data_IF_212932586587
#
_entry.id   IF_212932586587
#
_cell.length_a   1.000
_cell.length_b   1.000
_cell.length_c   1.000
_cell.angle_alpha   90.00
_cell.angle_beta   90.00
_cell.angle_gamma   90.00
#
_symmetry.space_group_name_H-M   'P 1'
#
loop_
_entity.id
_entity.type
_entity.pdbx_description
1 polymer ?
#
# COMPACT_ATOMS: atom_id res chain seq x y z
N UNK A 1 18.69 8.32 10.90
CA UNK A 1 19.34 9.13 9.94
C UNK A 1 18.34 9.51 8.70
N UNK A 2 17.70 10.58 8.71
CA UNK A 2 16.29 10.77 7.61
C UNK A 2 16.91 11.91 6.51
N UNK A 3 16.96 11.46 5.32
CA UNK A 3 17.51 11.79 4.53
C UNK A 3 16.49 12.36 4.17
N UNK A 4 15.78 13.55 4.47
CA UNK A 4 14.23 14.18 4.24
C UNK A 4 14.37 15.11 3.11
N UNK A 5 14.90 14.81 1.98
CA UNK A 5 14.70 15.50 0.55
C UNK A 5 13.82 16.37 0.86
N UNK A 6 13.42 17.49 1.58
CA UNK A 6 12.51 18.36 1.24
C UNK A 6 12.72 19.79 -0.20
N UNK A 7 11.37 19.90 -0.84
CA UNK A 7 11.20 19.93 -2.09
C UNK A 7 12.13 20.53 -3.03
N UNK A 8 12.82 19.91 -3.92
CA UNK A 8 13.08 20.49 -4.85
C UNK A 8 13.43 20.14 -6.88
N UNK A 9 12.60 21.37 -7.40
CA UNK A 9 12.32 20.34 -8.79
C UNK A 9 13.38 19.76 -9.35
N UNK A 10 12.72 18.70 -9.86
CA UNK A 10 13.52 18.26 -11.29
C UNK A 10 15.10 17.62 -10.94
N UNK A 11 15.35 17.19 -9.39
CA UNK A 11 16.53 16.45 -9.22
C UNK A 11 16.82 15.30 -10.34
N UNK A 12 17.39 15.15 -11.38
CA UNK A 12 18.33 14.40 -12.15
C UNK A 12 17.43 12.67 -12.43
N UNK A 13 16.13 13.00 -12.56
CA UNK A 13 15.14 11.31 -13.01
C UNK A 13 15.58 10.90 -13.50
N UNK A 14 16.07 11.49 -14.61
CA UNK A 14 17.19 10.64 -15.53
C UNK A 14 18.25 9.91 -15.31
N UNK A 15 19.41 10.65 -14.35
CA UNK A 15 20.51 9.94 -13.77
C UNK A 15 20.50 8.82 -13.06
N UNK A 16 19.36 9.10 -12.07
CA UNK A 16 19.21 8.36 -11.29
C UNK A 16 18.37 6.90 -11.79
N UNK A 17 17.48 7.21 -12.78
CA UNK A 17 17.02 6.19 -14.12
C UNK A 17 18.03 5.25 -14.88
N UNK A 18 19.13 5.99 -15.18
CA UNK A 18 20.15 5.63 -15.73
C UNK A 18 21.13 5.15 -14.93
N UNK A 19 21.16 5.30 -13.66
CA UNK A 19 22.24 4.39 -12.72
C UNK A 19 21.15 3.43 -12.29
N UNK A 20 19.80 3.18 -11.72
CA UNK A 20 19.27 2.15 -11.95
C UNK A 20 19.51 0.85 -12.69
N UNK A 21 19.01 1.30 -14.26
CA UNK A 21 19.46 0.44 -15.06
C UNK A 21 21.01 -0.33 -15.42
N UNK A 22 21.74 0.61 -14.49
CA UNK A 22 23.66 0.15 -14.60
C UNK A 22 23.46 -0.81 -13.50
N UNK A 23 22.68 -0.41 -12.70
CA UNK A 23 22.76 -1.32 -11.45
C UNK A 23 21.98 -2.56 -11.06
N UNK A 24 21.12 -2.02 -11.70
CA UNK A 24 19.94 -3.28 -11.96
C UNK A 24 20.29 -4.54 -12.20
N UNK A 25 21.21 -5.55 -11.82
CA UNK A 25 21.70 -6.69 -12.49
C UNK A 25 22.57 -7.40 -11.38
N UNK A 26 22.74 -7.64 -10.37
CA UNK A 26 23.47 -7.95 -8.98
C UNK A 26 25.52 -7.84 -9.70
N UNK A 27 25.66 -7.17 -9.79
CA UNK A 27 26.86 -5.88 -10.45
C UNK A 27 27.45 -5.98 -8.75
N UNK A 28 28.75 -6.20 -8.45
CA UNK A 28 29.41 -5.57 -7.45
C UNK A 28 29.94 -4.21 -7.69
N UNK A 29 28.92 -3.70 -6.33
CA UNK A 29 29.55 -2.02 -6.29
C UNK A 29 30.43 -1.81 -5.73
N UNK A 30 31.18 -0.66 -6.12
CA UNK A 30 32.32 -0.15 -5.60
C UNK A 30 31.79 1.62 -4.95
N UNK A 31 32.41 1.67 -3.69
CA UNK A 31 32.30 3.10 -3.59
C UNK A 31 33.83 3.72 -3.70
N UNK A 32 33.84 4.64 -4.20
CA UNK A 32 34.36 5.44 -4.21
C UNK A 32 34.19 6.99 -3.22
N UNK A 33 35.26 7.10 -2.25
CA UNK A 33 35.00 7.77 -0.87
C UNK A 33 36.26 9.11 -1.05
N UNK A 34 35.99 10.10 -1.15
CA UNK A 34 37.47 11.31 -1.54
C UNK A 34 38.54 10.55 -2.12
N UNK A 35 38.51 9.84 -3.52
CA UNK A 35 39.57 9.71 -4.14
C UNK A 35 40.07 8.67 -3.49
N UNK A 36 40.23 7.75 -2.35
CA UNK A 36 40.83 6.87 -1.61
C UNK A 36 40.06 5.72 -2.25
N UNK A 37 40.91 4.62 -2.20
CA UNK A 37 41.07 2.79 -2.43
C UNK A 37 39.09 2.87 -2.93
N UNK A 38 38.88 2.16 -3.93
CA UNK A 38 37.60 1.56 -3.70
C UNK A 38 37.23 0.73 -2.77
N UNK A 39 35.55 0.96 -2.29
CA UNK A 39 35.69 -0.21 -1.37
C UNK A 39 34.45 -0.64 -1.71
N UNK A 40 34.34 -2.44 -1.65
CA UNK A 40 33.71 -3.59 -2.09
C UNK A 40 32.55 -3.16 -1.44
N UNK A 41 31.22 -2.73 -1.74
CA UNK A 41 30.42 -2.95 -1.47
C UNK A 41 29.13 -4.11 -0.62
N UNK A 42 29.38 -4.68 0.47
CA UNK A 42 28.33 -5.58 0.67
C UNK A 42 27.86 -5.92 -0.07
N UNK A 43 26.90 -6.95 -0.50
CA UNK A 43 25.58 -7.50 -1.29
C UNK A 43 24.46 -7.06 -0.87
N UNK A 44 24.02 -7.29 0.64
CA UNK A 44 23.15 -6.62 1.19
C UNK A 44 22.95 -5.13 1.27
N UNK A 45 24.37 -4.52 0.76
CA UNK A 45 23.84 -2.81 0.50
C UNK A 45 23.57 -2.63 -0.84
N UNK A 46 23.80 -3.29 -1.65
CA UNK A 46 23.79 -2.80 -2.97
C UNK A 46 22.32 -3.69 -2.92
N UNK A 47 21.66 -4.41 -2.85
CA UNK A 47 19.95 -4.87 -2.92
C UNK A 47 19.62 -3.74 -2.66
N UNK A 48 19.86 -2.94 -0.77
CA UNK A 48 19.22 -1.98 -0.52
C UNK A 48 19.18 -0.72 -1.73
N UNK A 49 20.72 -0.59 -2.27
CA UNK A 49 20.21 0.81 -3.18
C UNK A 49 19.57 0.31 -3.97
N UNK A 50 19.33 -0.84 -4.55
CA UNK A 50 18.89 -1.09 -5.78
C UNK A 50 17.40 -0.50 -5.68
N UNK A 51 16.92 -1.05 -4.92
CA UNK A 51 15.32 -0.84 -4.35
C UNK A 51 15.22 0.53 -3.67
N UNK A 52 15.93 1.02 -3.10
CA UNK A 52 15.56 2.67 -3.20
C UNK A 52 16.09 3.31 -4.50
N UNK A 53 16.74 3.03 -5.41
CA UNK A 53 17.08 4.03 -6.89
C UNK A 53 15.49 3.68 -7.64
N UNK A 54 15.16 2.33 -7.62
CA UNK A 54 13.78 1.84 -8.12
C UNK A 54 12.89 2.89 -8.02
N UNK A 55 12.20 3.23 -6.46
CA UNK A 55 11.96 4.28 -5.77
C UNK A 55 11.95 5.49 -6.18
N UNK A 56 12.88 5.92 -6.03
CA UNK A 56 13.74 7.32 -6.92
C UNK A 56 13.37 7.56 -8.15
N UNK A 57 13.66 6.59 -9.22
CA UNK A 57 13.51 6.77 -10.40
C UNK A 57 12.09 6.89 -10.92
N UNK A 58 11.17 6.69 -9.96
CA UNK A 58 9.48 6.76 -10.39
C UNK A 58 9.58 8.29 -8.94
N UNK A 59 10.34 8.93 -8.94
CA UNK A 59 9.86 10.13 -8.17
C UNK A 59 8.84 10.26 -6.85
N UNK A 60 9.12 8.61 -6.74
CA UNK A 60 8.89 8.75 -4.96
C UNK A 60 10.21 9.56 -3.75
N UNK A 61 9.34 9.33 -2.64
CA UNK A 61 10.40 9.78 -1.60
C UNK A 61 10.88 8.55 -0.87
N UNK A 62 11.63 8.43 -0.42
CA UNK A 62 12.27 7.25 0.38
C UNK A 62 12.76 8.09 2.19
N UNK A 63 12.58 7.01 2.75
CA UNK A 63 12.95 7.41 4.20
C UNK A 63 13.51 5.98 4.97
N UNK A 64 14.66 5.81 5.05
CA UNK A 64 15.22 4.97 6.11
C UNK A 64 15.03 4.96 7.42
N UNK A 65 14.28 4.13 8.03
CA UNK A 65 13.63 4.16 9.40
C UNK A 65 14.54 2.50 10.07
N UNK A 66 15.14 2.82 11.16
CA UNK A 66 15.68 1.50 11.92
C UNK A 66 14.30 0.55 12.07
N UNK A 67 14.37 -0.89 11.72
CA UNK A 67 12.81 -1.51 12.37
C UNK A 67 12.30 -1.57 13.88
N UNK A 68 13.11 -1.55 14.79
CA UNK A 68 12.79 -1.63 15.78
C UNK A 68 12.46 -0.46 16.94
N UNK A 69 12.12 0.64 15.82
CA UNK A 69 11.50 1.73 16.29
C UNK A 69 9.89 1.68 16.64
N UNK A 70 9.72 2.70 17.71
CA UNK A 70 8.14 2.13 18.68
C UNK A 70 7.66 3.51 17.67
N UNK A 71 6.28 2.95 17.14
CA UNK A 71 5.61 3.62 16.18
C UNK A 71 4.20 3.88 17.40
N UNK A 72 3.84 4.84 17.21
CA UNK A 72 2.16 5.25 17.44
C UNK A 72 1.41 4.38 17.00
N UNK A 73 0.42 4.38 17.12
CA UNK A 73 -1.13 3.67 16.86
C UNK A 73 -1.69 4.17 15.53
N UNK A 74 -1.30 6.04 15.79
CA UNK A 74 -1.43 6.90 14.87
C UNK A 74 -0.44 6.55 13.13
N UNK A 75 0.70 6.39 13.37
CA UNK A 75 1.40 5.83 12.58
C UNK A 75 1.34 4.88 11.50
N UNK A 76 0.86 3.46 12.91
CA UNK A 76 1.02 2.19 12.21
C UNK A 76 -0.37 2.19 12.16
N UNK A 77 -1.34 3.06 11.87
CA UNK A 77 -2.53 3.19 10.97
C UNK A 77 -2.37 3.83 9.77
N UNK A 78 -1.54 4.43 9.42
CA UNK A 78 -0.73 5.63 8.33
C UNK A 78 -0.46 4.00 7.67
N UNK A 79 0.39 3.28 8.50
CA UNK A 79 1.13 2.30 7.49
C UNK A 79 0.53 1.21 6.87
N UNK A 80 -0.50 0.85 7.65
CA UNK A 80 -1.19 -0.31 6.81
C UNK A 80 -2.70 0.57 6.38
N UNK A 81 -2.93 1.46 6.24
CA UNK A 81 -3.76 2.16 5.35
C UNK A 81 -5.28 2.08 5.86
N UNK A 82 -5.30 1.87 7.64
CA UNK A 82 -6.68 1.70 7.86
C UNK A 82 -6.96 2.95 9.21
N UNK A 83 -8.05 2.73 9.60
CA UNK A 83 -8.54 3.57 10.52
C UNK A 83 -8.06 3.39 11.65
N UNK A 84 -7.61 4.67 12.93
CA UNK A 84 -6.59 4.03 13.75
C UNK A 84 -7.70 3.35 14.88
N UNK A 85 -8.78 3.44 15.57
CA UNK A 85 -9.64 2.66 15.92
C UNK A 85 -9.44 0.59 15.59
N UNK A 86 -9.49 0.83 14.47
CA UNK A 86 -9.19 -0.66 13.78
C UNK A 86 -7.76 -0.92 14.08
N UNK A 87 -6.41 -0.05 14.70
CA UNK A 87 -5.05 -0.76 14.95
C UNK A 87 -5.83 -0.73 15.84
N UNK A 88 -6.31 0.30 17.32
CA UNK A 88 -6.64 -0.06 18.41
C UNK A 88 -7.32 -1.79 18.69
N UNK A 89 -7.95 -2.12 17.84
CA UNK A 89 -9.06 -3.28 18.09
C UNK A 89 -7.81 -4.52 18.03
N UNK A 90 -6.71 -4.56 17.00
CA UNK A 90 -5.66 -5.41 16.43
C UNK A 90 -5.13 -5.88 17.52
N UNK A 91 -5.03 -4.47 18.36
CA UNK A 91 -3.87 -4.31 19.69
C UNK A 91 -4.76 -5.27 20.56
N UNK A 92 -5.97 -4.89 21.19
CA UNK A 92 -6.72 -5.34 21.70
C UNK A 92 -6.92 -6.88 21.49
N UNK A 93 -7.30 -7.18 20.63
CA UNK A 93 -7.56 -8.96 19.74
C UNK A 93 -6.16 -9.90 19.74
N UNK A 94 -5.17 -9.00 21.10
CA UNK A 94 -3.70 -9.51 20.76
C UNK A 94 -2.82 -9.53 19.16
N UNK A 95 -3.63 -9.69 18.20
CA UNK A 95 -2.09 -9.49 16.91
C UNK A 95 -1.78 -8.79 16.86
N UNK A 96 -1.50 -7.73 17.44
CA UNK A 96 -0.17 -6.91 17.19
C UNK A 96 0.33 -6.78 18.76
N UNK A 97 1.63 -7.59 18.78
CA UNK A 97 2.28 -6.71 20.35
C UNK A 97 1.52 -5.38 20.33
N UNK A 98 2.32 -4.87 21.79
CA UNK A 98 2.37 -3.20 22.31
C UNK A 98 2.85 -3.47 23.49
N UNK A 99 3.45 -2.07 23.20
CA UNK A 99 3.93 -2.20 24.68
C UNK A 99 3.72 -0.81 25.09
N UNK A 100 3.73 -0.37 26.60
CA UNK A 100 3.31 0.40 27.23
C UNK A 100 4.68 1.51 27.88
N UNK A 101 5.83 2.51 27.28
CA UNK A 101 6.59 2.55 27.58
C UNK A 101 6.60 4.16 28.51
N UNK A 102 5.26 4.32 27.66
CA UNK A 102 4.89 5.99 29.09
C UNK A 102 3.61 5.86 28.09
N UNK A 103 2.26 6.74 29.13
CA UNK A 103 1.19 6.46 29.30
C UNK A 103 0.31 6.50 27.55
N UNK A 104 1.18 5.96 26.53
CA UNK A 104 1.33 6.25 25.21
C UNK A 104 1.01 4.28 24.96
N UNK A 105 0.40 3.73 23.98
CA UNK A 105 0.79 2.46 23.71
C UNK A 105 1.43 2.86 21.94
N UNK A 106 2.90 1.75 21.82
CA UNK A 106 3.39 1.97 21.73
C UNK A 106 3.67 0.37 20.89
N UNK A 107 4.06 0.75 19.17
CA UNK A 107 4.58 -1.22 18.43
C UNK A 107 5.13 -1.10 17.74
N UNK A 108 5.72 -1.45 17.89
CA UNK A 108 7.28 -2.09 17.09
C UNK A 108 7.10 -1.81 15.62
N UNK A 109 8.16 -1.09 14.65
CA UNK A 109 7.42 -1.39 13.25
C UNK A 109 7.77 -2.28 12.34
N UNK A 110 8.51 -3.35 13.17
CA UNK A 110 8.55 -4.36 12.18
C UNK A 110 7.26 -4.99 12.27
N UNK A 111 6.88 -5.02 13.79
CA UNK A 111 5.30 -6.13 13.90
C UNK A 111 4.30 -5.54 13.03
N UNK A 112 4.53 -4.22 12.67
CA UNK A 112 3.30 -3.89 11.73
C UNK A 112 3.52 -3.89 10.63
N UNK A 113 5.21 -3.61 9.89
CA UNK A 113 5.01 -4.31 8.28
C UNK A 113 5.55 -5.85 8.05
N UNK A 114 5.59 -6.81 9.51
CA UNK A 114 4.92 -8.18 9.17
C UNK A 114 3.37 -8.33 9.07
N UNK A 115 2.56 -7.77 9.95
CA UNK A 115 1.69 -8.06 9.85
C UNK A 115 0.62 -7.48 8.94
N UNK A 116 1.25 -6.18 7.97
CA UNK A 116 0.81 -6.17 6.75
C UNK A 116 1.29 -6.77 5.55
N UNK A 117 1.95 -7.37 5.54
CA UNK A 117 2.92 -8.49 4.79
C UNK A 117 1.51 -9.51 5.24
N UNK A 118 1.76 -10.45 5.80
CA UNK A 118 0.09 -11.57 6.00
C UNK A 118 -1.22 -10.88 5.45
N UNK A 119 -1.52 -9.27 5.88
CA UNK A 119 -2.95 -9.21 5.42
C UNK A 119 -3.00 -9.43 3.63
N UNK A 120 -2.06 -8.75 3.21
CA UNK A 120 -1.66 -8.50 2.02
C UNK A 120 -1.88 -9.99 0.98
N UNK A 121 -0.90 -10.94 1.77
CA UNK A 121 -0.96 -12.24 1.49
C UNK A 121 -2.34 -12.61 1.01
N UNK A 122 -2.83 -12.72 1.96
CA UNK A 122 -4.49 -13.00 2.24
C UNK A 122 -5.56 -12.40 1.46
N UNK A 123 -5.64 -11.30 1.71
CA UNK A 123 -6.13 -10.74 0.19
C UNK A 123 -5.96 -11.12 -0.88
N UNK A 124 -5.00 -11.67 -1.68
CA UNK A 124 -4.51 -12.00 -2.47
C UNK A 124 -5.42 -13.33 -2.78
N UNK A 125 -4.87 -13.97 -2.02
CA UNK A 125 -5.46 -15.42 -1.81
C UNK A 125 -6.77 -15.41 -2.09
N UNK A 126 -7.71 -14.80 -1.20
CA UNK A 126 -9.06 -14.49 -1.46
C UNK A 126 -9.83 -13.93 -2.46
N UNK A 127 -8.75 -12.59 -3.27
CA UNK A 127 -9.19 -12.97 -4.67
C UNK A 127 -8.59 -13.29 -5.68
N UNK A 128 -7.43 -14.55 -5.27
CA UNK A 128 -7.35 -15.36 -6.21
C UNK A 128 -8.57 -16.68 -6.41
N UNK A 129 -9.07 -17.04 -5.12
CA UNK A 129 -9.67 -17.99 -4.85
C UNK A 129 -11.36 -17.36 -5.96
N UNK A 130 -11.46 -16.20 -5.15
CA UNK A 130 -12.73 -15.30 -6.18
C UNK A 130 -12.95 -15.50 -7.47
N UNK A 131 -11.50 -15.34 -8.24
CA UNK A 131 -11.21 -15.42 -9.61
C UNK A 131 -11.41 -17.00 -9.90
N UNK A 132 -10.51 -18.04 -9.39
CA UNK A 132 -10.82 -19.13 -9.88
C UNK A 132 -12.47 -19.87 -9.51
N UNK A 133 -13.03 -19.59 -9.11
CA UNK A 133 -14.51 -19.60 -8.74
C UNK A 133 -15.53 -19.25 -9.45
N UNK A 134 -15.06 -17.74 -9.98
CA UNK A 134 -15.91 -17.00 -11.33
C UNK A 134 -15.42 -18.03 -12.87
N UNK A 135 -14.26 -18.52 -12.63
CA UNK A 135 -13.60 -18.71 -13.73
C UNK A 135 -13.93 -19.95 -13.84
N UNK A 136 -14.29 -21.20 -12.84
CA UNK A 136 -15.26 -22.29 -12.64
C UNK A 136 -16.84 -22.66 -13.33
N UNK A 137 -17.44 -21.38 -12.89
CA UNK A 137 -18.83 -20.98 -13.24
C UNK A 137 -18.39 -20.68 -14.54
N UNK A 138 -17.75 -20.26 -15.04
CA UNK A 138 -17.32 -19.46 -16.80
C UNK A 138 -18.01 -18.18 -16.63
N UNK A 139 -18.24 -17.21 -15.67
CA UNK A 139 -18.41 -15.92 -16.05
C UNK A 139 -17.46 -14.88 -16.77
N UNK A 140 -16.59 -15.54 -16.67
CA UNK A 140 -15.62 -15.12 -17.38
C UNK A 140 -15.46 -15.06 -19.02
N UNK A 141 -15.93 -16.73 -19.65
CA UNK A 141 -15.97 -16.76 -20.88
C UNK A 141 -17.38 -16.49 -21.33
N UNK A 142 -18.02 -16.75 -20.62
CA UNK A 142 -19.50 -16.11 -21.07
C UNK A 142 -19.57 -14.19 -21.56
N UNK A 143 -18.57 -13.63 -20.38
CA UNK A 143 -18.97 -11.73 -21.08
C UNK A 143 -18.05 -11.85 -22.00
N UNK A 144 -16.87 -12.45 -22.67
CA UNK A 144 -16.04 -12.22 -23.84
C UNK A 144 -16.85 -12.79 -24.91
N UNK A 145 -17.81 -13.86 -24.75
CA UNK A 145 -18.31 -14.37 -26.01
C UNK A 145 -19.92 -14.08 -25.99
N UNK A 146 -20.28 -13.02 -24.82
CA UNK A 146 -21.45 -12.07 -25.12
C UNK A 146 -21.13 -10.99 -25.60
N UNK A 147 -19.74 -10.39 -25.93
CA UNK A 147 -19.91 -9.25 -26.70
C UNK A 147 -19.43 -9.16 -28.56
N UNK A 148 -19.41 -10.44 -28.37
CA UNK A 148 -19.89 -11.02 -29.75
C UNK A 148 -20.91 -11.06 -30.96
N UNK A 149 -21.65 -10.91 -30.03
CA UNK A 149 -23.16 -10.88 -31.02
C UNK A 149 -24.26 -10.11 -29.97
N UNK A 150 -23.92 -8.51 -30.73
CA UNK A 150 -25.52 -7.48 -30.66
C UNK A 150 -25.41 -6.30 -30.45
N UNK A 151 -24.80 -5.85 -31.56
CA UNK A 151 -24.65 -4.56 -32.35
C UNK A 151 -25.97 -4.19 -32.47
N UNK A 152 -27.20 -4.77 -32.17
CA UNK A 152 -28.24 -4.00 -32.23
C UNK A 152 -29.65 -3.87 -31.33
N UNK A 153 -29.14 -2.84 -30.69
CA UNK A 153 -30.35 -2.67 -29.64
C UNK A 153 -30.10 -1.18 -29.00
N UNK A 154 -29.91 -0.19 -29.84
CA UNK A 154 -30.03 0.75 -29.36
C UNK A 154 -31.10 1.89 -29.35
N UNK A 155 -32.22 1.19 -29.19
CA UNK A 155 -33.83 1.62 -29.09
C UNK A 155 -34.60 1.09 -28.13
N UNK A 156 -34.48 1.40 -27.13
CA UNK A 156 -35.66 1.71 -26.40
C UNK A 156 -35.38 1.92 -24.84
N UNK A 157 -35.40 2.79 -24.27
CA UNK A 157 -36.16 3.02 -22.75
C UNK A 157 -35.40 2.79 -21.84
N UNK A 158 -34.34 4.09 -21.76
CA UNK A 158 -34.17 4.33 -20.41
C UNK A 158 -35.15 4.90 -19.49
N UNK A 159 -35.68 4.38 -18.80
CA UNK A 159 -36.34 4.48 -17.95
C UNK A 159 -36.00 4.82 -16.67
N UNK A 160 -35.66 5.55 -16.03
CA UNK A 160 -35.33 6.46 -14.62
C UNK A 160 -35.91 5.80 -13.62
N UNK A 161 -35.88 5.17 -12.70
CA UNK A 161 -36.66 4.87 -12.00
C UNK A 161 -36.42 5.94 -10.93
N UNK A 162 -37.69 6.35 -10.29
CA UNK A 162 -37.99 7.54 -9.47
C UNK A 162 -36.80 7.78 -8.31
N UNK A 163 -36.27 8.34 -7.55
CA UNK A 163 -35.91 8.75 -6.28
C UNK A 163 -36.76 8.05 -5.38
N UNK A 164 -37.20 7.31 -4.45
CA UNK A 164 -37.85 7.36 -3.35
C UNK A 164 -37.48 8.51 -2.53
N UNK A 165 -38.21 9.90 -2.75
CA UNK A 165 -38.28 10.67 -1.21
C UNK A 165 -38.71 10.45 0.24
N UNK A 166 -37.69 10.19 1.08
CA UNK A 166 -38.38 9.94 2.06
C UNK A 166 -39.06 11.35 2.89
N UNK A 167 -40.35 11.09 3.62
CA UNK A 167 -40.80 12.01 4.13
C UNK A 167 -41.82 11.42 5.07
N UNK A 168 -41.26 11.40 6.55
CA UNK A 168 -42.39 11.45 7.34
C UNK A 168 -41.87 11.16 8.40
N UNK A 169 -41.86 12.53 9.15
CA UNK A 169 -43.16 13.10 9.89
C UNK A 169 -43.41 12.51 10.87
N UNK A 170 -43.39 11.83 12.25
CA UNK A 170 -43.72 11.48 13.10
C UNK A 170 -43.52 13.00 14.39
N UNK A 171 -44.48 14.06 14.32
CA UNK A 171 -44.54 14.49 15.42
C UNK A 171 -45.27 13.94 16.63
N UNK A 172 -44.37 13.84 17.52
CA UNK A 172 -45.29 13.69 19.03
C UNK A 172 -45.41 14.45 19.74
N UNK A 173 -46.70 14.84 20.45
CA UNK A 173 -47.10 16.23 21.15
C UNK A 173 -46.72 16.28 22.52
N UNK A 174 -46.41 16.87 23.39
CA UNK A 174 -46.39 17.08 24.81
C UNK A 174 -47.66 16.99 25.79
N UNK A 175 -47.53 15.82 26.50
CA UNK A 175 -48.47 16.40 28.06
C UNK A 175 -47.87 15.65 28.72
N UNK A 176 -47.11 15.97 30.21
CA UNK A 176 -47.88 16.94 31.24
C UNK A 176 -47.20 17.50 32.21
#
# INVERSE_FOLDING_TARGET
MSVGSAGGAGSDTAGLRRLALRVLGGRRLRLIVDDEAPVEVPQAVGEALDEVLAILGEGKSVRVVPQNTLVTVGEAARLLGVGRLTVVKLMEDGVLPFTRPNSSRRIALRDVLVYKGHWSRRRRETLDEMTADAVDLGLYREAIDGTRGSHTCFARRCATPPRRRNKARLRRPAMR
#
